data_IF_771058548897
#
_entry.id   IF_771058548897
#
_cell.length_a   1.000
_cell.length_b   1.000
_cell.length_c   1.000
_cell.angle_alpha   90.00
_cell.angle_beta   90.00
_cell.angle_gamma   90.00
#
_symmetry.space_group_name_H-M   'P 1'
#
loop_
_entity.id
_entity.type
_entity.pdbx_description
1 polymer ?
#
# COMPACT_ATOMS: atom_id res chain seq x y z
N UNK A 1 -7.31 -15.50 1.06
CA UNK A 1 -6.59 -15.90 2.22
C UNK A 1 -5.04 -15.91 2.22
N UNK A 2 -4.38 -15.60 3.38
CA UNK A 2 -2.38 -15.10 3.25
C UNK A 2 -1.77 -16.22 4.02
N UNK A 3 -0.91 -16.25 3.31
CA UNK A 3 0.07 -17.48 3.71
C UNK A 3 1.56 -16.96 3.85
N UNK A 4 2.21 -17.01 5.21
CA UNK A 4 3.49 -16.64 4.93
C UNK A 4 4.95 -17.88 5.48
N UNK A 5 3.90 -18.82 4.40
CA UNK A 5 5.27 -20.02 4.97
C UNK A 5 6.40 -20.13 3.61
N UNK A 6 5.88 -18.83 3.22
CA UNK A 6 7.50 -18.36 2.13
C UNK A 6 8.51 -18.42 2.66
N UNK A 7 8.60 -17.54 3.65
CA UNK A 7 9.41 -17.09 4.72
C UNK A 7 10.22 -18.15 5.60
N UNK A 8 9.53 -19.13 6.19
CA UNK A 8 9.65 -19.96 7.00
C UNK A 8 9.86 -21.55 6.65
N UNK A 9 9.17 -22.12 5.53
CA UNK A 9 8.95 -23.27 4.88
C UNK A 9 9.92 -23.20 3.44
N UNK A 10 9.80 -22.17 2.78
CA UNK A 10 9.87 -21.67 1.28
C UNK A 10 9.08 -21.74 0.74
N UNK A 11 9.22 -21.10 -0.89
CA UNK A 11 8.72 -21.10 -1.77
C UNK A 11 7.43 -22.41 -1.97
N UNK A 12 7.81 -23.22 -2.51
CA UNK A 12 7.23 -24.71 -2.86
C UNK A 12 6.05 -24.87 -1.24
N UNK A 13 6.02 -24.64 -0.35
CA UNK A 13 4.98 -24.99 0.67
C UNK A 13 4.90 -23.89 0.57
N UNK A 14 4.78 -22.39 0.62
CA UNK A 14 3.71 -21.52 0.30
C UNK A 14 2.74 -21.58 -1.27
N UNK A 15 3.32 -22.29 -1.82
CA UNK A 15 2.64 -22.78 -3.36
C UNK A 15 1.22 -23.64 -2.88
N UNK A 16 1.59 -24.72 -1.81
CA UNK A 16 1.14 -26.31 -1.94
C UNK A 16 -0.11 -25.29 -0.82
N UNK A 17 0.38 -24.71 0.05
CA UNK A 17 -0.79 -23.77 0.85
C UNK A 17 -1.71 -23.06 0.24
N UNK A 18 -1.26 -22.04 -0.84
CA UNK A 18 -2.38 -21.26 -1.39
C UNK A 18 -3.25 -21.96 -1.89
N UNK A 19 -2.96 -23.40 -2.76
CA UNK A 19 -3.37 -24.28 -3.35
C UNK A 19 -4.69 -24.96 -2.36
N UNK A 20 -3.96 -25.05 -1.44
CA UNK A 20 -5.07 -25.53 -0.03
C UNK A 20 -6.01 -24.57 -0.46
N UNK A 21 -6.09 -23.48 -0.26
CA UNK A 21 -6.50 -22.18 0.61
C UNK A 21 -7.43 -22.08 -0.29
N UNK A 22 -7.26 -22.32 -1.82
CA UNK A 22 -8.11 -21.93 -3.13
C UNK A 22 -9.02 -23.20 -3.29
N UNK A 23 -8.82 -24.29 -3.01
CA UNK A 23 -9.46 -25.33 -2.65
C UNK A 23 -10.80 -25.63 -1.55
N UNK A 24 -9.92 -24.66 -0.37
CA UNK A 24 -11.27 -24.49 1.00
C UNK A 24 -12.53 -23.74 0.27
N UNK A 25 -12.26 -22.99 -1.09
CA UNK A 25 -13.11 -21.26 -1.36
C UNK A 25 -12.52 -19.70 -1.52
N UNK A 26 -10.99 -20.03 -0.95
CA UNK A 26 -10.89 -18.81 -0.95
C UNK A 26 -10.70 -17.94 -2.42
N UNK A 27 -11.13 -16.85 -2.57
CA UNK A 27 -11.50 -16.13 -3.79
C UNK A 27 -10.41 -15.21 -4.22
N UNK A 28 -9.21 -15.14 -3.30
CA UNK A 28 -8.38 -14.55 -3.58
C UNK A 28 -7.01 -14.90 -2.72
N UNK A 29 -6.04 -14.95 -3.37
CA UNK A 29 -4.61 -15.78 -2.75
C UNK A 29 -4.07 -14.66 -2.54
N UNK A 30 -2.76 -14.58 -1.12
CA UNK A 30 -2.13 -13.85 -0.97
C UNK A 30 -0.81 -14.68 -0.05
N UNK A 31 0.31 -14.54 -1.21
CA UNK A 31 1.40 -15.65 -0.72
C UNK A 31 2.58 -14.18 -0.59
N UNK A 32 3.00 -14.30 1.00
CA UNK A 32 3.55 -13.29 1.62
C UNK A 32 5.16 -13.81 1.71
N UNK A 33 5.73 -12.43 1.72
CA UNK A 33 7.08 -12.75 1.52
C UNK A 33 8.03 -13.50 0.76
N UNK A 34 7.77 -13.97 -0.59
CA UNK A 34 8.60 -13.81 -1.73
C UNK A 34 9.54 -12.96 -1.98
N UNK A 35 10.55 -13.38 -2.49
CA UNK A 35 12.00 -12.55 -2.16
C UNK A 35 12.26 -12.20 -3.92
N UNK A 36 12.59 -12.95 -4.61
CA UNK A 36 12.96 -12.98 -5.73
C UNK A 36 12.21 -13.09 -6.81
N UNK A 37 12.54 -12.48 -8.00
CA UNK A 37 11.69 -12.04 -9.04
C UNK A 37 11.16 -13.18 -9.72
N UNK A 38 11.42 -14.43 -10.00
CA UNK A 38 11.19 -15.92 -10.20
C UNK A 38 10.42 -15.80 -9.72
N UNK A 39 10.59 -16.03 -8.53
CA UNK A 39 9.15 -16.41 -7.27
C UNK A 39 7.83 -15.48 -7.46
N UNK A 40 8.32 -14.01 -7.70
CA UNK A 40 6.93 -12.75 -8.09
C UNK A 40 6.30 -13.46 -9.43
N UNK A 41 6.93 -13.52 -10.76
CA UNK A 41 6.59 -13.99 -12.39
C UNK A 41 6.01 -15.88 -11.95
N UNK A 42 6.56 -16.38 -11.71
CA UNK A 42 5.89 -17.74 -11.01
C UNK A 42 4.68 -17.96 -10.33
N UNK A 43 4.49 -17.30 -9.75
CA UNK A 43 2.75 -17.35 -8.75
C UNK A 43 1.77 -17.30 -9.65
N UNK A 44 1.43 -16.55 -10.78
CA UNK A 44 0.45 -16.62 -11.49
C UNK A 44 -0.02 -17.61 -12.42
N UNK A 45 1.68 -18.05 -12.38
CA UNK A 45 1.64 -19.28 -13.55
C UNK A 45 0.80 -20.61 -12.33
N UNK A 46 1.12 -20.29 -11.17
CA UNK A 46 1.13 -21.56 -10.36
C UNK A 46 -0.02 -22.10 -9.77
N UNK A 47 -0.90 -20.69 -9.60
CA UNK A 47 -1.95 -20.91 -8.65
C UNK A 47 -3.04 -19.83 -9.38
N UNK A 48 -4.17 -20.28 -9.54
CA UNK A 48 -5.51 -20.34 -10.54
C UNK A 48 -6.07 -19.06 -10.00
N UNK A 49 -6.43 -18.71 -8.85
CA UNK A 49 -7.06 -17.81 -8.43
C UNK A 49 -6.65 -16.45 -8.54
N UNK A 50 -7.16 -15.15 -8.40
CA UNK A 50 -6.80 -13.68 -8.79
C UNK A 50 -5.92 -13.64 -7.42
N UNK A 51 -4.62 -13.39 -7.19
CA UNK A 51 -3.59 -13.08 -6.72
C UNK A 51 -3.16 -11.56 -5.69
N UNK A 52 -3.02 -11.57 -4.76
CA UNK A 52 -2.62 -10.23 -4.55
C UNK A 52 -0.88 -10.27 -4.69
N UNK A 53 0.08 -9.13 -4.93
CA UNK A 53 0.82 -8.61 -4.49
C UNK A 53 1.50 -7.68 -3.62
N UNK A 54 2.05 -7.60 -2.10
CA UNK A 54 2.48 -6.65 -1.20
C UNK A 54 3.90 -5.81 -1.77
N UNK A 55 3.78 -4.64 -3.04
CA UNK A 55 5.59 -4.07 -2.51
C UNK A 55 5.16 -2.93 -1.15
N UNK A 56 6.00 -3.68 -0.77
CA UNK A 56 6.75 -3.05 0.30
C UNK A 56 7.92 -2.44 0.16
N UNK A 57 8.10 -0.96 0.25
CA UNK A 57 9.12 -0.06 -0.28
C UNK A 57 10.01 0.12 0.77
N UNK A 58 11.55 -0.50 0.54
CA UNK A 58 12.42 -1.07 1.20
C UNK A 58 12.45 -1.76 1.82
N UNK A 59 11.18 -3.00 1.64
CA UNK A 59 11.30 -4.46 2.03
C UNK A 59 12.37 -5.43 1.31
N UNK A 60 11.90 -6.48 1.68
CA UNK A 60 13.25 -7.54 0.70
C UNK A 60 12.55 -8.37 -0.62
N UNK A 61 11.11 -8.02 -0.95
CA UNK A 61 10.39 -8.47 -1.99
C UNK A 61 10.77 -6.94 -3.34
N UNK A 62 11.41 -7.64 -4.42
CA UNK A 62 11.61 -6.94 -5.48
C UNK A 62 10.95 -5.73 -5.71
N UNK A 63 10.93 -4.74 -6.25
CA UNK A 63 9.66 -3.61 -6.51
C UNK A 63 9.29 -3.87 -7.87
N UNK A 64 8.11 -4.26 -8.37
CA UNK A 64 8.07 -4.28 -9.97
C UNK A 64 6.72 -3.51 -10.11
N UNK A 65 6.44 -2.51 -10.90
CA UNK A 65 5.36 -1.83 -12.08
C UNK A 65 3.75 -2.00 -11.57
N UNK A 66 3.22 -1.96 -11.21
CA UNK A 66 1.70 -2.33 -11.12
C UNK A 66 1.23 -2.79 -12.90
N UNK A 67 1.98 -2.21 -13.80
CA UNK A 67 1.21 -2.52 -15.15
C UNK A 67 2.05 -3.70 -15.52
N UNK A 68 3.48 -3.83 -15.09
CA UNK A 68 4.49 -5.17 -15.29
C UNK A 68 3.50 -6.47 -13.94
N UNK A 69 2.91 -5.87 -13.28
CA UNK A 69 2.26 -7.17 -12.12
C UNK A 69 1.26 -7.29 -12.47
N UNK A 70 0.12 -6.37 -13.62
CA UNK A 70 -1.32 -6.61 -14.11
C UNK A 70 -0.39 -7.89 -15.49
N UNK A 71 0.43 -6.93 -16.21
CA UNK A 71 0.56 -8.20 -17.42
C UNK A 71 1.11 -10.01 -16.77
N UNK A 72 1.84 -9.88 -15.38
CA UNK A 72 2.05 -11.46 -15.16
C UNK A 72 0.54 -11.66 -14.58
N UNK A 73 -0.59 -11.04 -14.71
CA UNK A 73 -1.90 -11.67 -13.97
C UNK A 73 -2.25 -11.51 -12.65
N UNK A 74 -1.48 -10.59 -11.92
CA UNK A 74 -1.84 -10.29 -10.62
C UNK A 74 -3.10 -9.02 -10.78
N UNK A 75 -4.12 -9.80 -10.01
CA UNK A 75 -5.69 -9.03 -9.31
C UNK A 75 -5.78 -7.97 -8.58
N UNK A 76 -4.48 -7.78 -7.86
CA UNK A 76 -4.21 -6.74 -6.80
C UNK A 76 -2.79 -6.40 -6.10
N UNK A 77 -2.49 -4.99 -6.72
CA UNK A 77 -1.31 -4.84 -6.10
C UNK A 77 -1.67 -3.28 -5.53
N UNK A 78 -1.05 -4.18 -3.50
CA UNK A 78 -0.80 -3.54 -2.78
C UNK A 78 0.69 -2.85 -2.55
N UNK A 79 0.79 -1.28 -1.61
CA UNK A 79 1.90 -0.29 -1.34
C UNK A 79 1.71 -0.30 -0.21
N UNK A 80 1.39 -1.10 0.81
CA UNK A 80 0.69 -1.21 2.11
C UNK A 80 1.49 -0.20 3.01
N UNK A 81 2.75 0.33 2.26
CA UNK A 81 3.73 1.81 3.26
C UNK A 81 3.28 2.82 2.73
N UNK A 82 3.69 2.97 1.79
CA UNK A 82 3.52 4.17 0.60
C UNK A 82 3.11 5.41 1.43
N UNK A 83 1.88 5.70 1.82
CA UNK A 83 1.47 6.58 2.17
C UNK A 83 1.51 6.68 3.54
N UNK A 84 2.55 6.35 4.39
CA UNK A 84 2.76 6.53 5.16
C UNK A 84 4.41 6.35 5.71
N UNK A 85 4.89 5.85 5.03
CA UNK A 85 6.34 6.66 4.64
C UNK A 85 6.41 8.20 3.86
N UNK A 86 5.75 8.93 2.97
CA UNK A 86 5.77 9.39 2.20
C UNK A 86 4.95 10.65 3.65
N UNK A 87 4.01 10.56 4.48
CA UNK A 87 3.32 11.05 5.39
C UNK A 87 4.72 11.67 6.35
N UNK A 88 5.92 10.28 6.88
CA UNK A 88 6.74 10.57 7.39
C UNK A 88 7.62 11.45 7.05
N UNK A 89 8.37 10.79 6.26
CA UNK A 89 9.24 11.57 5.32
C UNK A 89 8.45 13.56 5.28
N UNK A 90 7.33 14.08 4.74
CA UNK A 90 7.00 15.37 4.64
C UNK A 90 6.81 15.69 6.08
N UNK A 91 6.52 15.30 7.23
CA UNK A 91 6.32 15.66 8.70
C UNK A 91 7.57 16.06 8.63
N UNK A 92 8.74 14.99 8.60
CA UNK A 92 10.19 15.23 9.16
C UNK A 92 10.92 16.77 8.62
N UNK A 93 10.67 16.58 7.52
CA UNK A 93 11.00 17.87 6.81
C UNK A 93 10.71 19.04 6.74
N UNK A 94 8.94 19.61 7.28
CA UNK A 94 8.24 20.75 7.54
C UNK A 94 8.85 20.82 9.46
N UNK A 95 9.00 19.69 10.44
CA UNK A 95 9.63 19.70 11.75
C UNK A 95 10.95 20.29 11.19
N UNK A 96 11.86 20.17 10.35
CA UNK A 96 13.21 20.35 10.76
C UNK A 96 13.15 21.79 10.15
N UNK A 97 12.49 22.11 9.29
CA UNK A 97 12.49 23.60 8.99
C UNK A 97 11.77 24.91 9.95
N UNK A 98 10.86 24.37 10.67
CA UNK A 98 10.52 24.65 12.00
C UNK A 98 11.86 24.89 12.70
N UNK A 99 12.33 23.94 13.51
CA UNK A 99 13.31 23.89 14.16
C UNK A 99 14.33 24.61 14.02
N UNK A 100 14.56 25.03 13.03
CA UNK A 100 15.66 25.24 12.36
C UNK A 100 15.89 27.05 11.78
N UNK A 101 14.36 27.22 11.06
CA UNK A 101 14.38 28.49 11.23
C UNK A 101 12.96 29.14 12.16
N UNK A 102 12.68 28.62 12.74
CA UNK A 102 11.68 28.83 13.96
C UNK A 102 10.28 29.54 13.25
N UNK A 103 10.29 29.28 11.91
CA UNK A 103 8.96 29.48 10.96
C UNK A 103 8.84 28.70 9.67
N UNK A 104 7.73 28.59 9.80
CA UNK A 104 6.57 27.64 8.55
C UNK A 104 5.95 28.52 7.77
N UNK A 105 5.63 28.56 6.77
CA UNK A 105 5.03 29.31 6.01
C UNK A 105 4.05 28.55 5.51
N UNK A 106 3.05 29.13 4.30
CA UNK A 106 2.02 28.13 3.52
C UNK A 106 3.01 27.94 2.16
N UNK A 107 3.89 27.11 2.34
CA UNK A 107 4.91 26.57 1.11
C UNK A 107 4.24 25.42 0.34
N UNK A 108 3.83 25.17 -0.47
CA UNK A 108 3.29 23.62 -1.16
C UNK A 108 4.64 22.28 -1.11
N UNK A 109 5.64 23.00 -1.39
CA UNK A 109 7.02 22.28 -1.24
C UNK A 109 7.29 21.52 0.29
N UNK A 110 7.08 22.07 1.00
CA UNK A 110 6.84 21.94 2.79
C UNK A 110 5.23 21.26 3.27
N UNK A 111 4.07 22.18 2.75
CA UNK A 111 3.11 21.73 3.23
C UNK A 111 1.84 22.02 2.35
N UNK A 112 0.83 21.04 2.73
CA UNK A 112 -0.14 21.00 1.84
C UNK A 112 -0.88 22.48 2.03
N UNK A 113 -1.59 23.39 0.98
CA UNK A 113 -2.21 24.80 1.65
C UNK A 113 -3.65 24.78 2.55
N UNK A 114 -3.95 25.48 3.20
CA UNK A 114 -5.00 25.44 4.22
C UNK A 114 -6.57 25.09 4.00
N UNK A 115 -6.78 25.50 2.34
CA UNK A 115 -7.23 25.14 1.40
C UNK A 115 -7.98 23.52 1.46
N UNK A 116 -6.39 23.00 0.82
CA UNK A 116 -6.66 21.54 0.57
C UNK A 116 -6.48 20.89 2.20
N UNK A 117 -5.82 21.21 2.78
CA UNK A 117 -6.48 20.25 4.27
C UNK A 117 -7.82 20.79 4.43
N UNK A 118 -8.68 21.80 4.33
CA UNK A 118 -9.98 21.71 4.45
C UNK A 118 -10.90 20.87 4.03
N UNK A 119 -10.58 20.71 2.14
CA UNK A 119 -11.02 20.00 1.69
C UNK A 119 -10.55 18.07 1.97
N UNK A 120 -9.95 18.06 1.58
CA UNK A 120 -9.44 16.28 2.63
C UNK A 120 -10.01 15.87 4.03
N UNK A 121 -10.25 16.86 4.89
CA UNK A 121 -11.27 16.50 5.94
C UNK A 121 -12.70 16.84 5.57
N UNK A 122 -13.14 17.07 4.69
CA UNK A 122 -14.85 17.18 4.50
C UNK A 122 -14.94 18.67 5.41
N UNK A 123 -14.52 19.76 5.12
CA UNK A 123 -14.78 20.43 5.86
C UNK A 123 -16.38 21.60 5.47
N UNK A 124 -15.93 21.80 4.09
CA UNK A 124 -17.23 22.26 3.03
C UNK A 124 -18.44 21.68 3.16
N UNK A 125 -18.60 20.51 3.79
CA UNK A 125 -19.47 19.72 3.38
C UNK A 125 -20.01 19.35 5.19
N UNK A 126 -19.59 19.53 6.16
CA UNK A 126 -19.83 19.63 7.85
C UNK A 126 -20.20 21.01 7.78
N UNK A 127 -19.80 22.16 6.88
CA UNK A 127 -20.04 23.79 6.88
C UNK A 127 -21.34 24.03 6.33
N UNK A 128 -22.09 23.36 5.46
CA UNK A 128 -23.10 22.94 4.81
C UNK A 128 -24.34 22.20 5.24
N UNK A 129 -24.04 21.21 5.92
CA UNK A 129 -24.66 20.63 7.17
C UNK A 129 -24.60 21.27 8.25
N UNK A 130 -23.86 21.98 8.84
CA UNK A 130 -24.17 23.53 10.27
C UNK A 130 -25.32 24.24 10.38
N UNK A 131 -25.10 24.89 8.69
CA UNK A 131 -25.92 26.05 8.16
C UNK A 131 -27.38 25.22 8.04
N UNK A 132 -27.59 24.46 7.32
CA UNK A 132 -28.77 23.47 7.27
C UNK A 132 -29.47 22.97 8.84
N UNK A 133 -28.75 23.14 9.19
CA UNK A 133 -29.29 22.51 10.84
C UNK A 133 -29.14 23.60 12.15
N UNK A 134 -28.21 24.69 11.98
CA UNK A 134 -28.40 25.70 12.76
C UNK A 134 -29.42 26.79 12.83
N UNK A 135 -30.42 26.41 14.10
CA UNK A 135 -31.56 27.06 14.32
C UNK A 135 -31.44 28.25 14.90
#
# INVERSE_FOLDING_TARGET
ARTDAAATLGFEAAIERAQKFSEAGADILFVEAVTTADEIRALPQRLKKPQLMNMVIGGKTPIFGTEELAGLGYGIVLYANAALQGAVAGMQKALTVLRDTRRVDEDPALVVPFAERQRLVGKPELDALEKRYAS
#
